data_IF_376895419188
#
_entry.id   IF_376895419188
#
_cell.length_a   1.000
_cell.length_b   1.000
_cell.length_c   1.000
_cell.angle_alpha   90.00
_cell.angle_beta   90.00
_cell.angle_gamma   90.00
#
_symmetry.space_group_name_H-M   'P 1'
#
loop_
_entity.id
_entity.type
_entity.pdbx_description
1 polymer ?
#
# COMPACT_ATOMS: atom_id res chain seq x y z
N UNK A 1 -59.76 -17.68 8.62
CA UNK A 1 -61.42 -17.89 8.36
C UNK A 1 -61.97 -17.00 8.11
N UNK A 2 -62.72 -17.03 7.03
CA UNK A 2 -63.54 -16.25 6.31
C UNK A 2 -63.76 -16.83 5.16
N UNK A 3 -65.02 -17.71 4.73
CA UNK A 3 -65.08 -18.02 3.61
C UNK A 3 -66.63 -17.54 3.00
N UNK A 4 -66.43 -17.59 1.60
CA UNK A 4 -67.34 -17.33 0.89
C UNK A 4 -67.08 -17.92 -0.45
N UNK A 5 -68.08 -18.49 -1.16
CA UNK A 5 -68.70 -19.63 -1.91
C UNK A 5 -68.72 -19.10 -3.07
N UNK A 6 -68.07 -19.93 -4.19
CA UNK A 6 -69.06 -20.50 -6.24
C UNK A 6 -70.11 -19.73 -6.37
N UNK A 7 -70.34 -19.45 -7.56
CA UNK A 7 -70.70 -19.65 -8.72
C UNK A 7 -70.16 -19.46 -9.78
N UNK A 8 -70.12 -20.98 -10.20
CA UNK A 8 -70.41 -21.24 -11.77
C UNK A 8 -71.20 -21.24 -12.44
N UNK A 9 -71.33 -20.53 -13.50
CA UNK A 9 -72.37 -20.97 -14.18
C UNK A 9 -72.31 -20.80 -15.54
N UNK A 10 -72.59 -21.89 -16.38
CA UNK A 10 -72.30 -22.08 -17.78
C UNK A 10 -73.15 -21.57 -18.80
N UNK A 11 -73.10 -20.98 -19.58
CA UNK A 11 -73.92 -20.70 -20.47
C UNK A 11 -73.18 -20.18 -21.52
N UNK A 12 -73.28 -20.43 -23.34
CA UNK A 12 -72.13 -20.25 -24.22
C UNK A 12 -72.33 -18.74 -25.01
N UNK A 13 -71.22 -18.30 -25.26
CA UNK A 13 -71.46 -17.33 -26.26
C UNK A 13 -70.10 -16.71 -26.72
N UNK A 14 -69.25 -16.74 -28.22
CA UNK A 14 -67.79 -16.54 -28.15
C UNK A 14 -67.82 -14.85 -27.45
N UNK A 15 -66.96 -14.30 -26.81
CA UNK A 15 -66.71 -12.82 -26.73
C UNK A 15 -65.21 -12.92 -26.89
N UNK A 16 -65.00 -11.79 -28.27
CA UNK A 16 -63.90 -11.58 -28.79
C UNK A 16 -63.39 -10.65 -27.62
N UNK A 17 -62.47 -10.62 -27.48
CA UNK A 17 -61.33 -10.06 -26.26
C UNK A 17 -60.46 -9.42 -26.58
N UNK A 18 -61.03 -7.54 -26.65
CA UNK A 18 -59.66 -6.65 -27.21
C UNK A 18 -58.66 -6.27 -26.07
N UNK A 19 -57.74 -6.50 -26.10
CA UNK A 19 -56.45 -6.52 -25.36
C UNK A 19 -56.43 -4.57 -25.28
N UNK A 20 -56.88 -4.14 -23.91
CA UNK A 20 -56.72 -2.33 -24.01
C UNK A 20 -55.46 -2.74 -23.19
N UNK A 21 -54.32 -2.18 -23.89
CA UNK A 21 -52.77 -1.61 -23.04
C UNK A 21 -52.85 -0.87 -22.16
N UNK A 22 -53.12 -0.86 -20.70
CA UNK A 22 -53.06 0.07 -20.06
C UNK A 22 -51.81 0.21 -20.11
N UNK A 23 -50.89 1.37 -20.10
CA UNK A 23 -49.51 1.68 -19.70
C UNK A 23 -49.63 2.74 -18.45
N UNK A 24 -48.91 1.73 -17.48
CA UNK A 24 -48.79 2.03 -16.74
C UNK A 24 -47.64 2.71 -16.15
N UNK A 25 -47.38 4.19 -16.43
CA UNK A 25 -46.16 4.78 -16.46
C UNK A 25 -45.61 4.73 -14.77
N UNK A 26 -44.73 3.78 -14.31
CA UNK A 26 -43.79 3.24 -13.39
C UNK A 26 -42.98 4.59 -12.98
N UNK A 27 -43.01 5.86 -12.45
CA UNK A 27 -41.83 6.75 -12.00
C UNK A 27 -41.19 6.14 -10.93
N UNK A 28 -40.15 5.53 -11.37
CA UNK A 28 -38.76 4.32 -10.74
C UNK A 28 -38.20 6.02 -10.01
N UNK A 29 -38.60 5.84 -8.20
CA UNK A 29 -37.99 6.46 -7.31
C UNK A 29 -36.49 5.75 -7.40
N UNK A 30 -35.90 6.58 -8.03
CA UNK A 30 -34.53 6.62 -7.32
C UNK A 30 -34.21 5.76 -5.80
N UNK A 31 -34.03 5.25 -5.04
CA UNK A 31 -33.10 4.68 -4.20
C UNK A 31 -31.75 5.28 -4.44
N UNK A 32 -31.51 6.29 -3.44
CA UNK A 32 -30.28 6.29 -2.89
C UNK A 32 -29.41 5.14 -1.85
N UNK A 33 -28.47 4.59 -2.98
CA UNK A 33 -27.52 3.64 -2.31
C UNK A 33 -26.99 3.81 -1.05
N UNK A 34 -27.23 3.90 0.14
CA UNK A 34 -26.30 3.78 1.38
C UNK A 34 -25.51 2.81 1.26
N UNK A 35 -24.00 3.18 1.20
CA UNK A 35 -23.14 1.98 0.98
C UNK A 35 -23.25 1.70 2.30
N UNK A 36 -23.90 0.88 3.20
CA UNK A 36 -23.75 0.32 4.48
C UNK A 36 -22.70 -0.81 4.26
N UNK A 37 -21.34 -0.55 5.17
CA UNK A 37 -20.53 -1.45 5.55
C UNK A 37 -20.63 -2.50 6.52
N UNK A 38 -21.25 -3.26 6.39
CA UNK A 38 -21.39 -4.08 7.50
C UNK A 38 -19.93 -5.13 7.30
N UNK A 39 -19.55 -5.11 8.64
CA UNK A 39 -18.29 -5.79 9.09
C UNK A 39 -18.62 -7.41 9.60
N UNK A 40 -19.40 -8.39 7.99
CA UNK A 40 -19.69 -9.63 8.69
C UNK A 40 -18.93 -10.37 7.64
N UNK A 41 -18.33 -11.25 8.79
CA UNK A 41 -17.46 -12.49 8.26
C UNK A 41 -18.62 -13.01 7.57
N UNK A 42 -18.03 -12.80 5.89
CA UNK A 42 -19.00 -14.02 4.88
C UNK A 42 -17.83 -14.28 4.13
N UNK A 43 -17.64 -16.22 4.12
CA UNK A 43 -16.83 -16.66 3.20
C UNK A 43 -17.24 -16.40 1.91
N UNK A 44 -17.02 -15.47 1.44
CA UNK A 44 -17.26 -14.67 -0.08
C UNK A 44 -16.73 -15.02 -0.90
N UNK A 45 -16.47 -16.18 -1.94
CA UNK A 45 -15.89 -16.79 -2.90
C UNK A 45 -15.36 -15.97 -3.80
N UNK A 46 -15.53 -14.82 -3.56
CA UNK A 46 -15.03 -13.53 -4.81
C UNK A 46 -14.95 -12.27 -3.92
N UNK A 47 -13.97 -11.74 -4.40
CA UNK A 47 -13.71 -10.35 -4.14
C UNK A 47 -14.95 -9.45 -4.45
N UNK A 48 -15.25 -7.90 -3.43
CA UNK A 48 -15.89 -7.09 -4.06
C UNK A 48 -15.20 -6.03 -4.58
N UNK A 49 -15.21 -5.62 -6.38
CA UNK A 49 -14.31 -4.73 -6.41
C UNK A 49 -12.98 -4.84 -6.56
N UNK A 50 -11.87 -4.18 -6.82
CA UNK A 50 -10.82 -3.91 -7.00
C UNK A 50 -9.94 -4.20 -5.14
N UNK A 51 -10.66 -3.02 -4.81
CA UNK A 51 -10.02 -3.27 -3.08
C UNK A 51 -10.00 -4.61 -2.57
N UNK A 52 -11.63 -5.66 -2.65
CA UNK A 52 -11.12 -6.74 -1.84
C UNK A 52 -10.05 -7.86 -2.28
N UNK A 53 -9.57 -7.57 -4.01
CA UNK A 53 -8.41 -8.15 -3.99
C UNK A 53 -6.86 -7.48 -3.92
N UNK A 54 -7.45 -6.45 -2.74
CA UNK A 54 -5.77 -6.25 -2.07
C UNK A 54 -5.88 -7.06 -0.47
N UNK A 55 -4.39 -7.81 -0.44
CA UNK A 55 -4.22 -8.69 0.89
C UNK A 55 -4.86 -9.80 0.53
N UNK A 56 -4.42 -11.20 1.30
CA UNK A 56 -4.52 -12.64 1.22
C UNK A 56 -3.65 -12.95 0.01
N UNK A 57 -2.39 -12.52 0.02
CA UNK A 57 -1.62 -13.26 -1.04
C UNK A 57 -1.04 -14.36 -0.66
N UNK A 58 -0.15 -14.83 -1.48
CA UNK A 58 0.33 -16.08 -1.13
C UNK A 58 1.75 -15.86 -0.43
N UNK A 59 1.55 -16.96 0.46
CA UNK A 59 3.18 -17.31 1.42
C UNK A 59 3.86 -18.08 0.34
N UNK A 60 4.77 -18.10 -0.36
CA UNK A 60 5.45 -18.85 -1.53
C UNK A 60 6.80 -19.27 -0.61
N UNK A 61 7.06 -20.21 -0.83
CA UNK A 61 8.30 -21.59 -0.30
C UNK A 61 9.59 -21.07 -1.43
N UNK A 62 10.56 -20.50 -0.73
CA UNK A 62 12.01 -20.19 -1.66
C UNK A 62 12.72 -21.39 -1.37
N UNK A 63 12.23 -22.52 -2.83
CA UNK A 63 13.04 -23.66 -2.26
C UNK A 63 14.66 -23.35 -2.88
N UNK A 64 14.97 -22.78 -2.74
CA UNK A 64 16.57 -22.57 -2.93
C UNK A 64 17.09 -22.12 -2.04
N UNK A 65 16.57 -21.47 -1.37
CA UNK A 65 16.87 -20.67 -0.20
C UNK A 65 16.46 -21.82 1.01
N UNK A 66 15.87 -22.67 1.37
CA UNK A 66 15.30 -23.19 1.98
C UNK A 66 16.05 -24.50 1.80
N UNK A 67 16.18 -25.22 0.79
CA UNK A 67 17.88 -25.75 0.75
C UNK A 67 18.93 -25.65 0.92
N UNK A 68 19.12 -24.29 0.84
CA UNK A 68 20.67 -24.05 1.30
C UNK A 68 21.15 -23.62 3.03
N UNK A 69 19.87 -23.16 4.00
CA UNK A 69 19.91 -22.96 4.59
C UNK A 69 19.28 -24.23 6.04
N UNK A 70 18.68 -25.35 5.30
CA UNK A 70 18.27 -26.33 5.96
C UNK A 70 16.72 -25.63 6.96
N UNK A 71 16.35 -24.26 6.54
CA UNK A 71 15.34 -24.10 7.44
C UNK A 71 13.99 -23.71 5.96
N UNK A 72 12.64 -23.82 6.45
CA UNK A 72 11.92 -23.71 5.61
C UNK A 72 11.69 -22.16 5.84
N UNK A 73 12.43 -21.55 4.48
CA UNK A 73 12.49 -20.34 4.03
C UNK A 73 10.85 -19.88 3.43
N UNK A 74 10.28 -19.20 3.59
CA UNK A 74 8.85 -18.35 3.19
C UNK A 74 9.33 -16.92 2.69
N UNK A 75 8.28 -16.51 1.72
CA UNK A 75 8.26 -15.03 1.06
C UNK A 75 6.48 -15.28 0.92
N UNK A 76 6.08 -13.81 1.47
CA UNK A 76 5.00 -13.11 1.17
C UNK A 76 5.30 -12.23 -0.15
N UNK A 77 4.06 -12.87 -0.98
CA UNK A 77 4.06 -13.01 -2.70
C UNK A 77 3.31 -11.00 -2.69
N UNK A 78 3.86 -9.99 -1.91
CA UNK A 78 2.94 -8.59 -1.98
C UNK A 78 3.05 -8.08 -3.11
N UNK A 79 3.79 -8.69 -4.05
CA UNK A 79 4.11 -8.04 -5.60
C UNK A 79 2.58 -8.39 -6.46
N UNK A 80 1.77 -9.12 -5.66
CA UNK A 80 0.71 -9.52 -6.33
C UNK A 80 -1.12 -9.13 -6.32
N UNK A 81 -0.44 -7.76 -5.15
CA UNK A 81 -1.90 -7.30 -4.84
C UNK A 81 -2.35 -6.71 -6.40
N UNK A 82 -3.07 -5.74 -6.53
CA UNK A 82 -3.66 -5.05 -8.19
C UNK A 82 -2.48 -4.19 -8.84
N UNK A 83 -2.24 -3.27 -7.31
CA UNK A 83 -1.58 -2.08 -7.96
C UNK A 83 -0.35 -3.01 -7.96
N UNK A 84 0.44 -3.99 -7.56
CA UNK A 84 1.91 -4.45 -7.81
C UNK A 84 2.85 -4.29 -6.86
N UNK A 85 2.10 -3.61 -5.40
CA UNK A 85 2.82 -3.92 -4.27
C UNK A 85 2.52 -3.77 -3.13
N UNK A 86 3.29 -4.24 -1.81
CA UNK A 86 2.54 -4.14 -0.34
C UNK A 86 1.99 -2.47 -0.22
N UNK A 87 2.11 -1.91 -0.88
CA UNK A 87 1.78 -0.38 -0.58
C UNK A 87 0.12 -0.61 -0.97
N UNK A 88 -0.21 -1.30 -1.79
CA UNK A 88 -1.76 -1.50 -1.82
C UNK A 88 -2.50 -1.81 -0.46
N UNK A 89 -2.34 -2.35 0.30
CA UNK A 89 -2.95 -2.86 1.76
C UNK A 89 -2.59 -0.98 2.38
N UNK A 90 -1.63 -0.59 2.82
CA UNK A 90 -1.45 0.95 3.12
C UNK A 90 -2.15 1.78 2.65
N UNK A 91 -2.65 2.02 1.29
CA UNK A 91 -3.89 3.44 0.55
C UNK A 91 -4.81 2.45 0.54
N UNK A 92 -5.22 1.72 0.85
CA UNK A 92 -6.47 1.18 1.17
C UNK A 92 -7.04 1.27 2.63
N UNK A 93 -5.86 1.11 3.61
CA UNK A 93 -6.48 1.21 5.10
C UNK A 93 -6.06 3.05 5.48
N UNK A 94 -5.28 3.59 4.87
CA UNK A 94 -5.17 5.29 4.87
C UNK A 94 -6.42 5.60 4.14
N UNK A 95 -7.13 5.56 3.01
CA UNK A 95 -8.08 6.07 2.29
C UNK A 95 -9.91 5.46 3.07
N UNK A 96 -9.29 4.59 3.76
CA UNK A 96 -10.31 3.68 4.60
C UNK A 96 -11.29 4.78 5.68
N UNK A 97 -9.78 4.59 6.45
CA UNK A 97 -10.14 5.23 7.93
C UNK A 97 -10.52 7.07 7.39
N UNK A 98 -9.39 7.57 6.85
CA UNK A 98 -9.86 8.81 6.28
C UNK A 98 -11.83 9.11 5.79
N UNK A 99 -12.09 8.31 5.13
CA UNK A 99 -13.68 8.45 4.69
C UNK A 99 -14.08 7.90 5.78
N UNK A 100 -13.84 6.99 6.59
CA UNK A 100 -14.73 6.07 7.81
C UNK A 100 -14.62 7.39 8.94
N UNK A 101 -13.53 8.49 9.45
CA UNK A 101 -13.66 9.64 10.30
C UNK A 101 -14.11 10.31 9.17
N UNK A 102 -14.20 10.80 8.33
CA UNK A 102 -15.04 11.73 7.60
C UNK A 102 -13.90 13.15 7.42
N UNK A 103 -12.27 12.58 7.43
CA UNK A 103 -10.99 13.89 7.33
C UNK A 103 -11.45 13.77 5.65
N UNK A 104 -11.97 12.46 5.07
CA UNK A 104 -11.62 12.41 3.18
C UNK A 104 -13.38 11.90 3.25
N UNK A 105 -13.96 12.66 2.03
CA UNK A 105 -15.15 12.60 1.79
C UNK A 105 -15.16 11.82 -0.10
N UNK A 106 -16.40 11.46 -0.27
CA UNK A 106 -16.56 11.06 -1.53
C UNK A 106 -15.85 12.47 -2.56
N UNK A 107 -15.29 12.48 -3.42
CA UNK A 107 -15.22 13.87 -4.53
C UNK A 107 -13.67 14.00 -3.86
N UNK A 108 -13.68 14.14 -2.86
CA UNK A 108 -12.24 14.88 -2.09
C UNK A 108 -10.87 14.21 -2.69
N UNK A 109 -9.86 15.21 -2.48
CA UNK A 109 -8.91 14.77 -2.64
C UNK A 109 -7.38 14.42 -1.95
N UNK A 110 -6.98 13.05 -2.36
CA UNK A 110 -5.49 12.41 -1.61
C UNK A 110 -4.45 12.94 -2.06
N UNK A 111 -3.58 13.45 -1.42
CA UNK A 111 -2.38 14.18 -2.07
C UNK A 111 -2.02 13.29 -0.92
N UNK A 112 -0.59 13.04 -1.68
CA UNK A 112 1.27 12.58 -1.34
C UNK A 112 1.81 12.81 -2.55
N UNK A 113 3.64 12.91 -1.54
CA UNK A 113 4.39 13.29 -1.78
C UNK A 113 5.33 11.93 -2.16
N UNK A 114 5.13 11.58 -3.59
CA UNK A 114 5.80 10.49 -3.83
C UNK A 114 6.09 9.59 -4.89
N UNK A 115 7.03 9.05 -5.70
CA UNK A 115 6.85 8.56 -7.21
C UNK A 115 7.10 7.44 -7.60
N UNK A 116 6.48 6.88 -6.19
CA UNK A 116 6.81 5.10 -5.64
C UNK A 116 5.62 4.59 -5.75
N UNK A 117 6.13 3.13 -5.54
CA UNK A 117 4.80 2.69 -5.32
C UNK A 117 3.28 2.79 -3.79
N UNK A 118 3.55 3.66 -3.28
CA UNK A 118 2.79 4.27 -2.81
C UNK A 118 1.79 4.89 -3.25
N UNK A 119 2.47 6.13 -4.58
CA UNK A 119 1.88 6.95 -5.35
C UNK A 119 0.69 5.87 -6.18
N UNK A 120 1.28 5.16 -6.75
CA UNK A 120 0.64 4.09 -7.83
C UNK A 120 -0.55 3.36 -6.83
N UNK A 121 -0.13 2.86 -5.54
CA UNK A 121 -1.34 2.42 -4.99
C UNK A 121 -2.62 2.93 -4.79
N UNK A 122 -2.01 4.90 -4.02
CA UNK A 122 -3.07 5.78 -3.84
C UNK A 122 -4.02 6.47 -4.92
N UNK A 123 -3.49 6.04 -6.29
CA UNK A 123 -3.88 6.47 -7.50
C UNK A 123 -5.03 5.51 -8.17
N UNK A 124 -4.55 4.14 -7.57
CA UNK A 124 -5.48 3.05 -7.72
C UNK A 124 -6.58 3.02 -6.59
N UNK A 125 -6.26 3.05 -5.58
CA UNK A 125 -7.09 3.08 -4.70
C UNK A 125 -8.27 4.60 -4.22
N UNK A 126 -7.87 5.51 -4.58
CA UNK A 126 -8.12 6.96 -4.88
C UNK A 126 -9.69 6.73 -5.80
N UNK A 127 -9.48 6.43 -6.96
CA UNK A 127 -10.60 6.09 -8.04
C UNK A 127 -11.44 5.22 -7.60
N UNK A 128 -10.93 4.10 -7.16
CA UNK A 128 -12.19 2.78 -6.77
C UNK A 128 -12.77 3.05 -5.48
N UNK A 129 -12.56 4.09 -4.44
CA UNK A 129 -13.29 4.70 -3.31
C UNK A 129 -13.89 6.21 -4.22
N UNK A 130 -13.72 6.59 -5.39
CA UNK A 130 -14.71 7.74 -6.00
C UNK A 130 -13.97 8.98 -5.11
N UNK A 131 -12.83 8.58 -4.95
CA UNK A 131 -12.10 10.19 -4.53
C UNK A 131 -11.01 10.55 -5.20
N UNK A 132 -10.47 11.77 -5.98
CA UNK A 132 -9.43 12.42 -6.41
C UNK A 132 -7.99 11.89 -6.18
N UNK A 133 -6.99 12.23 -7.04
CA UNK A 133 -5.35 11.64 -5.97
C UNK A 133 -4.46 12.89 -7.11
N UNK A 134 -3.93 13.69 -6.13
CA UNK A 134 -3.03 14.02 -6.29
C UNK A 134 -1.45 13.95 -6.01
N UNK A 135 -0.95 13.87 -7.01
CA UNK A 135 0.92 13.20 -6.32
C UNK A 135 1.81 14.14 -6.95
N UNK A 136 2.24 14.63 -5.59
CA UNK A 136 4.18 15.47 -5.96
C UNK A 136 4.99 14.82 -6.18
N UNK A 137 6.13 14.79 -7.14
CA UNK A 137 7.02 14.38 -7.99
C UNK A 137 8.53 15.12 -7.97
N UNK A 138 9.54 14.79 -7.67
CA UNK A 138 10.67 15.25 -8.16
C UNK A 138 10.65 15.28 -9.52
N UNK A 139 10.83 16.71 -10.21
CA UNK A 139 11.23 16.64 -11.78
C UNK A 139 11.94 15.54 -12.55
N UNK A 140 13.14 15.40 -11.71
CA UNK A 140 13.91 14.51 -12.04
C UNK A 140 14.05 12.98 -12.16
N UNK A 141 12.41 12.71 -11.57
CA UNK A 141 12.07 11.37 -11.71
C UNK A 141 11.85 10.81 -13.42
N UNK A 142 12.15 9.15 -13.07
CA UNK A 142 12.37 8.85 -14.64
C UNK A 142 10.49 9.00 -14.95
N UNK A 143 10.11 9.09 -16.41
CA UNK A 143 9.26 9.78 -16.89
C UNK A 143 8.05 8.80 -17.17
N UNK A 144 8.32 7.74 -17.16
CA UNK A 144 7.69 6.73 -17.04
C UNK A 144 7.01 6.84 -15.76
N UNK A 145 7.46 6.99 -14.40
CA UNK A 145 7.06 6.83 -13.49
C UNK A 145 5.34 7.87 -13.15
N UNK A 146 5.33 9.44 -13.97
CA UNK A 146 4.87 10.42 -13.79
C UNK A 146 3.69 9.64 -14.98
N UNK A 147 3.74 9.10 -15.80
CA UNK A 147 2.97 8.75 -17.27
C UNK A 147 2.15 7.69 -16.85
N UNK A 148 2.84 6.53 -15.73
CA UNK A 148 1.66 5.40 -15.34
C UNK A 148 0.38 6.08 -14.02
N UNK A 149 0.85 7.58 -13.38
CA UNK A 149 0.50 7.45 -12.24
C UNK A 149 -0.94 8.53 -13.09
N UNK A 150 -0.47 9.42 -14.19
CA UNK A 150 -1.37 9.98 -14.47
C UNK A 150 -2.58 8.98 -15.71
N UNK A 151 -1.65 7.34 -15.90
CA UNK A 151 -2.62 7.02 -16.89
C UNK A 151 -3.78 6.33 -15.79
N UNK A 152 -2.96 6.25 -14.22
CA UNK A 152 -4.23 5.24 -12.94
C UNK A 152 -5.04 6.63 -12.62
N UNK A 153 -4.89 7.87 -13.56
CA UNK A 153 -6.28 9.17 -12.88
C UNK A 153 -6.17 9.83 -11.97
N UNK A 154 -4.24 10.04 -11.65
CA UNK A 154 -3.61 10.83 -10.99
C UNK A 154 -3.73 12.24 -11.77
N UNK A 155 -3.77 13.49 -10.66
CA UNK A 155 -3.22 14.55 -11.07
C UNK A 155 -1.49 14.24 -11.02
N UNK A 156 -0.57 15.03 -11.56
CA UNK A 156 0.87 15.08 -10.71
C UNK A 156 1.37 15.87 -11.00
N UNK A 157 1.88 17.06 -10.02
CA UNK A 157 2.89 17.75 -10.26
C UNK A 157 4.73 17.15 -10.27
N UNK A 158 5.13 18.23 -10.65
CA UNK A 158 6.73 18.14 -10.95
C UNK A 158 6.97 18.81 -10.59
N UNK A 159 8.29 19.13 -9.27
CA UNK A 159 8.72 20.29 -8.93
C UNK A 159 10.17 19.78 -8.69
N UNK A 160 11.01 20.96 -8.46
CA UNK A 160 12.05 20.93 -8.32
C UNK A 160 12.76 20.02 -6.97
N UNK A 161 13.92 19.25 -7.37
CA UNK A 161 14.01 18.56 -5.69
C UNK A 161 14.92 19.29 -5.50
N UNK A 162 14.79 19.42 -3.70
CA UNK A 162 15.21 19.95 -2.70
C UNK A 162 15.31 18.95 -1.20
N UNK A 163 16.14 20.06 -0.25
CA UNK A 163 16.05 18.90 0.80
C UNK A 163 15.06 19.05 1.53
N UNK A 164 14.88 17.83 2.15
CA UNK A 164 13.70 17.32 3.39
C UNK A 164 13.35 18.16 3.92
N UNK A 165 14.41 19.31 4.76
CA UNK A 165 14.18 20.56 5.15
C UNK A 165 13.52 21.88 4.47
N UNK A 166 13.54 22.11 3.37
CA UNK A 166 13.28 22.97 2.23
C UNK A 166 11.65 23.33 2.36
N UNK A 167 11.36 24.11 2.46
CA UNK A 167 9.52 24.35 2.37
C UNK A 167 8.70 23.34 1.19
N UNK A 168 9.85 23.42 0.07
CA UNK A 168 9.68 23.12 -1.70
C UNK A 168 9.97 21.72 -1.74
N UNK A 169 10.14 20.65 -0.44
CA UNK A 169 10.29 19.67 -1.01
C UNK A 169 8.82 19.09 -1.13
N UNK A 170 8.97 17.98 -2.02
CA UNK A 170 7.85 17.59 -2.81
C UNK A 170 6.91 17.16 -1.75
N UNK A 171 7.05 16.49 -0.47
CA UNK A 171 6.02 15.86 0.11
C UNK A 171 5.66 17.05 0.94
N UNK A 172 6.25 18.02 1.24
CA UNK A 172 5.56 19.81 1.82
C UNK A 172 4.84 20.09 1.08
N UNK A 173 5.19 19.58 -0.49
CA UNK A 173 4.25 20.54 -1.21
C UNK A 173 2.66 20.20 -0.77
N UNK A 174 2.94 18.35 -0.97
CA UNK A 174 1.70 17.37 -1.14
C UNK A 174 0.73 18.08 -0.08
N UNK A 175 1.65 17.99 1.33
CA UNK A 175 0.79 18.45 2.44
C UNK A 175 0.52 19.89 2.13
N UNK A 176 1.05 20.54 1.69
CA UNK A 176 -0.19 22.31 1.39
C UNK A 176 -1.35 22.04 0.27
N UNK A 177 -0.95 21.12 -0.62
CA UNK A 177 -1.95 20.57 -1.83
C UNK A 177 -3.55 20.60 -0.96
N UNK A 178 -3.38 19.16 -0.24
CA UNK A 178 -4.43 18.89 0.94
C UNK A 178 -5.15 20.20 2.02
N UNK A 179 -3.93 21.06 2.03
CA UNK A 179 -4.65 21.61 3.37
C UNK A 179 -5.37 22.93 2.24
N UNK A 180 -4.78 23.17 1.48
CA UNK A 180 -5.38 24.38 0.02
C UNK A 180 -6.72 23.68 -0.36
N UNK A 181 -6.93 22.60 -1.09
CA UNK A 181 -8.09 21.50 -1.26
C UNK A 181 -9.51 21.92 0.03
N UNK A 182 -8.89 21.64 0.69
CA UNK A 182 -9.72 21.60 2.32
C UNK A 182 -10.07 22.83 2.33
N UNK A 183 -9.03 23.96 2.68
CA UNK A 183 -9.41 25.68 2.88
C UNK A 183 -10.55 25.85 1.76
N UNK A 184 -10.16 25.45 0.66
CA UNK A 184 -11.03 26.10 -0.64
C UNK A 184 -12.36 25.49 -0.45
N UNK A 185 -12.92 24.06 0.29
CA UNK A 185 -13.76 23.18 0.42
C UNK A 185 -14.97 23.94 1.49
N UNK A 186 -14.32 24.42 2.33
CA UNK A 186 -14.59 25.15 3.49
C UNK A 186 -15.23 26.66 3.01
N UNK A 187 -14.35 26.85 2.72
CA UNK A 187 -14.97 28.33 1.67
C UNK A 187 -16.38 28.29 1.51
N UNK A 188 -16.32 27.44 0.19
CA UNK A 188 -17.62 26.94 -0.15
C UNK A 188 -18.67 26.99 0.42
N UNK A 189 -18.46 26.09 1.28
CA UNK A 189 -19.76 25.75 2.54
C UNK A 189 -19.67 27.23 3.07
N UNK A 190 -18.96 28.01 3.19
CA UNK A 190 -19.76 29.28 3.87
C UNK A 190 -20.58 29.87 3.23
N UNK A 191 -19.88 30.06 1.79
CA UNK A 191 -20.50 31.18 0.41
C UNK A 191 -22.02 31.17 0.12
N UNK A 192 -22.56 29.34 0.99
CA UNK A 192 -23.78 28.91 0.76
C UNK A 192 -24.99 29.32 1.85
N UNK A 193 -25.46 30.73 2.11
CA UNK A 193 -26.01 30.90 3.56
C UNK A 193 -27.50 29.77 3.53
N UNK A 194 -27.51 29.48 4.32
CA UNK A 194 -28.52 29.10 4.81
C UNK A 194 -29.50 30.11 4.98
N UNK A 195 -30.49 30.17 3.99
CA UNK A 195 -31.54 31.15 4.36
C UNK A 195 -32.67 31.12 5.25
N UNK A 196 -32.24 32.08 6.60
CA UNK A 196 -33.45 31.66 7.23
C UNK A 196 -34.53 32.13 7.29
N UNK A 197 -34.73 33.15 6.23
CA UNK A 197 -36.16 33.21 5.88
C UNK A 197 -36.95 32.18 4.70
N UNK A 198 -36.88 31.12 4.47
CA UNK A 198 -37.54 30.11 3.64
C UNK A 198 -38.68 29.58 4.38
N UNK A 199 -40.35 30.36 4.35
CA UNK A 199 -40.91 29.78 5.20
C UNK A 199 -41.51 28.50 4.79
N UNK A 200 -41.20 27.28 3.63
CA UNK A 200 -41.50 26.33 2.62
C UNK A 200 -40.85 25.45 3.56
N UNK A 201 -40.82 24.63 4.27
CA UNK A 201 -40.48 23.58 4.94
C UNK A 201 -39.87 22.05 4.05
N UNK A 202 -40.05 22.34 2.75
CA UNK A 202 -40.49 21.29 1.92
C UNK A 202 -39.19 21.19 0.78
N UNK A 203 -38.52 22.62 0.66
CA UNK A 203 -37.35 22.51 -0.36
C UNK A 203 -35.83 22.99 -0.08
N UNK A 204 -35.39 22.57 1.69
CA UNK A 204 -34.26 22.63 1.63
C UNK A 204 -33.34 21.58 1.65
N UNK A 205 -33.16 20.74 0.39
CA UNK A 205 -32.02 20.42 -0.21
C UNK A 205 -30.78 21.37 -0.24
N UNK A 206 -29.68 21.24 0.40
CA UNK A 206 -28.76 21.52 -0.36
C UNK A 206 -27.71 21.77 -1.55
N UNK A 207 -28.68 22.65 -2.41
CA UNK A 207 -27.91 22.56 -3.45
C UNK A 207 -26.40 22.82 -3.71
N UNK A 208 -25.65 22.37 -2.80
CA UNK A 208 -24.24 22.25 -3.17
C UNK A 208 -23.81 21.79 -4.79
N UNK A 209 -23.89 22.99 -5.70
CA UNK A 209 -23.35 23.08 -6.90
C UNK A 209 -22.24 22.21 -7.18
N UNK A 210 -22.86 20.70 -7.51
CA UNK A 210 -21.46 19.66 -7.49
C UNK A 210 -21.47 19.81 -9.41
N UNK A 211 -19.71 21.05 -8.74
CA UNK A 211 -19.39 21.25 -10.18
C UNK A 211 -18.49 19.70 -10.08
N UNK A 212 -18.36 18.88 -10.97
CA UNK A 212 -17.88 17.70 -11.59
C UNK A 212 -16.33 17.99 -11.16
N UNK A 213 -15.50 18.76 -11.41
CA UNK A 213 -14.88 19.08 -11.14
C UNK A 213 -13.92 19.47 -10.13
N UNK A 214 -14.51 20.13 -9.39
CA UNK A 214 -14.28 20.40 -7.82
C UNK A 214 -13.88 19.72 -6.83
N UNK A 215 -12.71 19.48 -6.58
CA UNK A 215 -12.60 18.26 -5.01
C UNK A 215 -13.45 18.44 -3.76
N UNK A 216 -14.00 18.00 -3.22
CA UNK A 216 -14.86 17.66 -2.02
C UNK A 216 -13.88 17.83 -0.33
N UNK A 217 -13.03 18.11 -0.51
CA UNK A 217 -11.98 18.83 0.31
C UNK A 217 -10.23 18.05 0.12
N UNK A 218 -9.92 18.38 1.14
CA UNK A 218 -8.21 17.81 0.72
C UNK A 218 -7.92 16.86 2.02
N UNK A 219 -7.09 15.60 1.62
CA UNK A 219 -6.45 14.62 2.85
C UNK A 219 -4.79 14.32 2.60
N UNK A 220 -4.06 14.61 3.06
CA UNK A 220 -2.89 14.39 2.87
C UNK A 220 -2.57 13.30 3.23
N UNK A 221 -1.96 11.78 2.46
CA UNK A 221 -2.03 10.46 3.11
C UNK A 221 -0.57 10.51 4.67
N UNK A 222 0.57 11.03 3.97
CA UNK A 222 1.55 10.77 5.07
C UNK A 222 1.70 9.46 5.25
N UNK A 223 2.52 8.79 4.27
CA UNK A 223 2.52 7.58 5.04
C UNK A 223 3.78 6.87 5.84
N UNK A 224 4.29 8.30 6.07
CA UNK A 224 5.72 7.97 6.84
C UNK A 224 4.87 8.12 8.91
N UNK A 225 3.94 9.04 8.83
CA UNK A 225 3.66 9.32 9.93
C UNK A 225 1.92 9.02 10.47
N UNK A 226 1.66 8.49 9.30
CA UNK A 226 0.27 7.58 9.65
C UNK A 226 0.00 6.47 9.78
N UNK A 227 -0.56 6.26 11.19
CA UNK A 227 -0.51 5.00 11.51
C UNK A 227 -1.95 4.02 11.18
N UNK A 228 -2.28 4.21 10.16
CA UNK A 228 -3.37 3.73 9.34
C UNK A 228 -2.35 2.79 8.50
N UNK A 229 -0.78 3.27 8.25
CA UNK A 229 0.00 2.92 7.80
C UNK A 229 0.37 0.87 8.33
N UNK A 230 0.75 1.04 9.95
CA UNK A 230 1.01 0.17 11.21
C UNK A 230 -0.34 -0.76 10.95
N UNK A 231 -1.08 -0.31 10.91
CA UNK A 231 -2.58 -1.04 11.43
C UNK A 231 -2.76 -2.13 10.23
N UNK A 232 -2.42 -1.82 9.04
CA UNK A 232 -2.55 -2.38 7.73
C UNK A 232 -1.91 -4.26 7.68
N UNK A 233 -0.80 -3.93 8.62
CA UNK A 233 0.11 -5.12 8.58
C UNK A 233 -0.30 -5.87 9.76
N UNK A 234 -0.58 -4.98 10.80
CA UNK A 234 -1.12 -5.63 12.02
C UNK A 234 -2.17 -6.31 11.70
N UNK A 235 -3.18 -5.76 10.95
CA UNK A 235 -4.64 -6.44 11.24
C UNK A 235 -5.00 -7.00 10.02
N UNK A 236 -3.63 -7.10 9.38
CA UNK A 236 -3.60 -7.89 7.89
C UNK A 236 -2.41 -8.69 7.39
N UNK A 237 -1.53 -8.45 7.12
CA UNK A 237 -0.10 -9.05 6.82
C UNK A 237 0.20 -10.00 7.80
N UNK A 238 0.35 -9.72 9.21
CA UNK A 238 0.80 -10.31 9.95
C UNK A 238 -0.02 -11.59 10.31
N UNK A 239 -1.63 -11.44 10.77
CA UNK A 239 -3.00 -12.22 10.82
C UNK A 239 -2.71 -13.13 9.63
N UNK A 240 -2.37 -13.27 8.31
CA UNK A 240 -2.28 -13.99 7.09
C UNK A 240 -0.89 -14.76 7.54
N UNK A 241 0.03 -14.36 7.67
CA UNK A 241 1.05 -14.97 8.16
C UNK A 241 0.93 -15.93 8.78
N UNK A 242 0.67 -15.87 9.94
CA UNK A 242 0.32 -16.82 10.81
C UNK A 242 -0.71 -17.60 10.97
N UNK A 243 -1.63 -17.43 9.93
CA UNK A 243 -2.60 -18.62 9.44
C UNK A 243 -1.34 -19.55 8.35
N UNK A 244 -1.14 -18.89 7.42
CA UNK A 244 -0.45 -19.83 6.32
C UNK A 244 -0.04 -20.25 6.88
N UNK A 245 1.30 -20.35 7.81
CA UNK A 245 2.53 -20.88 8.37
C UNK A 245 1.53 -21.84 9.76
N UNK A 246 0.70 -21.74 9.74
CA UNK A 246 -0.08 -22.33 10.92
C UNK A 246 0.76 -22.24 12.16
N UNK A 247 1.00 -21.12 12.43
CA UNK A 247 1.70 -20.48 13.32
C UNK A 247 2.81 -20.99 14.26
N UNK A 248 3.60 -21.69 12.81
CA UNK A 248 5.15 -22.18 12.73
C UNK A 248 6.25 -21.07 12.72
N UNK A 249 6.05 -20.17 12.50
CA UNK A 249 6.83 -18.93 11.89
C UNK A 249 7.71 -18.69 13.13
N UNK A 250 8.81 -18.71 13.11
CA UNK A 250 10.10 -18.83 14.25
C UNK A 250 10.73 -17.64 14.21
N UNK A 251 11.18 -17.25 12.92
CA UNK A 251 11.10 -15.68 12.50
C UNK A 251 10.81 -14.70 11.71
N UNK A 252 10.59 -13.51 11.67
CA UNK A 252 10.34 -12.77 10.37
C UNK A 252 11.72 -11.68 10.29
N UNK A 253 11.99 -11.64 9.06
CA UNK A 253 12.62 -10.22 8.61
C UNK A 253 12.40 -9.35 7.66
N UNK A 254 12.96 -8.44 7.69
CA UNK A 254 12.17 -7.65 6.87
C UNK A 254 13.03 -6.03 6.46
N UNK A 255 13.26 -5.61 5.35
CA UNK A 255 13.87 -3.99 5.16
C UNK A 255 12.69 -2.98 5.58
N UNK A 256 12.78 -1.94 6.21
CA UNK A 256 12.24 -0.83 6.36
C UNK A 256 12.73 0.32 5.52
N UNK A 257 11.62 1.39 5.07
CA UNK A 257 11.33 2.34 4.99
C UNK A 257 10.39 3.17 5.60
N UNK A 258 9.35 3.51 5.77
CA UNK A 258 8.28 4.06 6.61
C UNK A 258 8.31 3.67 7.83
N UNK A 259 8.34 2.01 7.91
CA UNK A 259 8.30 1.22 9.34
C UNK A 259 6.89 0.68 9.44
N UNK A 260 5.83 0.92 8.35
CA UNK A 260 5.04 0.26 8.84
C UNK A 260 4.33 -1.23 8.51
N UNK A 261 5.32 -1.83 7.47
CA UNK A 261 5.59 -3.24 7.23
C UNK A 261 5.89 -3.61 8.39
N UNK A 262 7.08 -3.85 9.01
CA UNK A 262 7.98 -4.49 9.82
C UNK A 262 7.90 -4.34 11.27
N UNK A 263 7.01 -3.13 11.78
CA UNK A 263 6.27 -2.67 12.63
C UNK A 263 5.11 -3.29 13.19
N UNK A 264 4.34 -3.55 12.02
CA UNK A 264 2.65 -4.23 11.77
C UNK A 264 2.22 -5.55 12.08
N UNK A 265 3.77 -6.21 11.40
CA UNK A 265 3.87 -7.54 11.40
C UNK A 265 4.33 -7.85 12.79
N UNK A 266 5.36 -7.56 13.02
CA UNK A 266 6.28 -8.03 14.10
C UNK A 266 5.47 -7.69 15.31
N UNK A 267 4.82 -6.37 15.61
CA UNK A 267 3.83 -6.32 16.60
C UNK A 267 2.69 -7.78 16.97
N UNK A 268 2.00 -8.18 15.32
CA UNK A 268 1.09 -9.17 15.67
C UNK A 268 1.69 -10.41 15.86
N UNK A 269 2.90 -10.97 15.45
CA UNK A 269 3.33 -11.99 15.96
C UNK A 269 3.73 -12.40 17.14
N UNK A 270 4.71 -11.07 17.66
CA UNK A 270 4.93 -11.27 19.01
C UNK A 270 3.82 -11.42 19.98
N UNK A 271 2.52 -10.36 19.81
CA UNK A 271 1.18 -10.92 20.70
C UNK A 271 0.77 -11.92 20.43
N UNK A 272 0.83 -12.96 19.46
CA UNK A 272 0.79 -14.22 19.52
C UNK A 272 1.33 -15.18 19.90
N UNK A 273 2.77 -14.90 19.80
CA UNK A 273 4.26 -15.93 20.49
C UNK A 273 5.40 -15.01 20.53
N UNK A 274 5.43 -14.61 21.54
CA UNK A 274 6.38 -13.95 21.87
C UNK A 274 8.21 -14.40 21.61
N UNK A 275 8.27 -15.43 21.73
CA UNK A 275 9.44 -16.18 21.47
C UNK A 275 9.70 -15.54 19.62
N UNK A 276 8.95 -15.12 19.22
CA UNK A 276 9.18 -15.56 17.29
C UNK A 276 10.01 -14.25 17.12
N UNK A 277 11.40 -14.55 16.34
CA UNK A 277 12.71 -13.50 16.48
C UNK A 277 12.10 -12.85 15.24
N UNK A 278 12.52 -11.56 15.46
CA UNK A 278 11.94 -10.47 14.70
C UNK A 278 13.31 -9.27 14.02
N UNK A 279 13.58 -9.38 13.02
CA UNK A 279 14.89 -8.41 12.34
C UNK A 279 14.90 -7.59 11.13
N UNK A 280 15.44 -6.23 11.75
CA UNK A 280 15.66 -5.63 10.45
C UNK A 280 16.66 -6.08 9.64
N UNK A 281 16.58 -5.73 8.09
CA UNK A 281 17.54 -5.76 7.37
C UNK A 281 17.73 -4.37 6.62
N UNK A 282 18.94 -3.79 6.60
CA UNK A 282 18.98 -2.70 6.70
C UNK A 282 20.07 -2.13 5.76
N UNK A 283 19.68 -1.37 4.31
CA UNK A 283 20.53 -1.13 3.36
C UNK A 283 21.92 -0.19 3.42
N UNK A 284 22.89 0.31 2.81
CA UNK A 284 23.84 1.20 2.89
C UNK A 284 23.10 2.62 2.91
N UNK A 285 23.78 3.40 3.86
CA UNK A 285 23.04 4.63 3.78
C UNK A 285 21.99 5.23 4.89
N UNK A 286 21.17 4.17 5.43
CA UNK A 286 20.55 3.93 6.42
C UNK A 286 20.96 3.98 7.24
N UNK A 287 20.38 4.98 8.58
CA UNK A 287 20.55 4.82 9.97
C UNK A 287 19.76 4.00 10.83
N UNK A 288 19.07 3.48 10.18
CA UNK A 288 18.10 2.23 11.10
C UNK A 288 18.46 1.00 12.13
N UNK A 289 19.62 0.33 10.91
CA UNK A 289 20.74 -0.37 11.68
C UNK A 289 21.04 -0.38 12.92
N UNK A 290 21.99 0.92 13.16
CA UNK A 290 22.24 1.81 14.35
C UNK A 290 21.55 1.88 15.05
N UNK A 291 20.27 2.41 14.80
CA UNK A 291 19.12 3.09 15.66
C UNK A 291 18.64 1.67 16.58
N UNK A 292 18.32 0.44 15.74
CA UNK A 292 18.34 -1.01 16.52
C UNK A 292 19.52 -1.42 17.29
N UNK A 293 20.42 -1.70 16.61
CA UNK A 293 21.55 -2.37 17.45
C UNK A 293 22.56 -1.51 18.48
N UNK A 294 22.18 -0.01 18.35
CA UNK A 294 23.20 0.77 19.10
C UNK A 294 22.07 1.81 20.03
N UNK A 295 20.68 2.18 19.77
CA UNK A 295 19.86 3.25 20.32
C UNK A 295 19.93 4.57 19.39
N UNK A 296 21.27 4.64 18.63
CA UNK A 296 21.64 6.16 17.74
C UNK A 296 21.38 5.98 16.44
N UNK A 297 20.90 6.74 15.81
CA UNK A 297 20.53 7.02 14.60
C UNK A 297 22.01 7.56 13.68
N UNK A 298 22.26 7.08 12.72
CA UNK A 298 23.60 7.57 12.26
C UNK A 298 23.74 6.51 11.03
N UNK A 299 23.60 6.86 9.44
CA UNK A 299 24.71 5.92 8.98
C UNK A 299 26.31 6.28 8.80
N UNK A 300 27.25 5.07 8.41
CA UNK A 300 28.83 5.19 8.26
C UNK A 300 29.32 6.21 7.56
N UNK A 301 27.92 6.29 5.82
CA UNK A 301 28.14 6.71 4.90
C UNK A 301 28.14 8.95 5.15
N UNK A 302 27.21 9.36 6.80
CA UNK A 302 27.05 10.40 6.76
C UNK A 302 28.52 10.64 8.21
N UNK A 303 29.71 10.00 7.43
CA UNK A 303 30.95 10.55 8.34
C UNK A 303 31.49 11.60 7.48
N UNK A 304 32.16 12.32 8.44
CA UNK A 304 33.28 13.63 7.93
C UNK A 304 33.97 12.85 7.18
N UNK A 305 34.17 14.20 5.89
CA UNK A 305 35.16 13.42 4.85
C UNK A 305 34.75 12.14 3.88
N UNK A 306 33.56 11.61 4.06
CA UNK A 306 32.88 9.97 3.26
C UNK A 306 31.67 10.74 2.78
N UNK A 307 30.73 12.09 3.14
CA UNK A 307 29.48 12.20 3.06
C UNK A 307 29.52 12.49 1.57
N UNK A 308 28.35 11.61 1.28
CA UNK A 308 28.36 11.65 -0.39
C UNK A 308 26.86 13.01 -0.91
N UNK A 309 27.54 13.36 -2.15
CA UNK A 309 26.42 14.30 -2.44
C UNK A 309 24.65 14.24 -2.33
N UNK A 310 24.44 12.86 -2.69
CA UNK A 310 23.38 11.88 -2.08
C UNK A 310 23.84 11.20 -0.84
N UNK A 311 23.12 11.07 0.55
CA UNK A 311 23.37 10.71 1.08
C UNK A 311 23.08 8.99 1.43
N UNK A 312 21.53 8.67 0.64
CA UNK A 312 21.15 7.46 -0.21
C UNK A 312 21.58 7.14 -0.90
N UNK A 313 23.19 6.77 -1.45
CA UNK A 313 23.67 6.47 -2.56
C UNK A 313 23.53 4.92 -2.79
N UNK A 314 22.06 4.27 -2.70
CA UNK A 314 21.75 3.07 -2.39
C UNK A 314 21.12 2.77 -3.90
N UNK A 315 21.34 1.67 -4.51
CA UNK A 315 20.53 1.33 -5.81
C UNK A 315 19.22 0.94 -5.31
N UNK A 316 19.44 0.30 -4.11
CA UNK A 316 18.05 -0.25 -3.41
C UNK A 316 16.79 0.89 -3.07
N UNK A 317 15.77 0.79 -3.58
CA UNK A 317 14.31 1.75 -3.96
C UNK A 317 13.76 1.39 -2.61
N UNK A 318 12.56 2.13 -2.14
CA UNK A 318 11.70 1.75 -1.40
C UNK A 318 11.99 1.37 0.27
N UNK A 319 13.32 1.52 0.48
CA UNK A 319 13.89 0.99 2.00
C UNK A 319 14.88 1.93 2.52
N UNK A 320 15.04 2.08 3.61
CA UNK A 320 16.56 2.92 4.26
C UNK A 320 15.85 4.09 4.80
N UNK A 321 16.05 4.99 5.39
CA UNK A 321 15.94 5.98 6.07
C UNK A 321 16.68 6.81 7.45
N UNK A 322 17.33 7.56 7.08
CA UNK A 322 17.71 8.50 7.97
C UNK A 322 17.10 9.39 9.39
N UNK A 323 15.55 9.22 9.60
CA UNK A 323 14.91 9.70 10.77
C UNK A 323 13.84 8.66 11.05
N UNK A 324 13.11 8.75 12.34
CA UNK A 324 12.45 7.90 12.79
C UNK A 324 11.18 8.41 12.67
N UNK A 325 10.19 7.46 12.18
CA UNK A 325 9.23 7.67 11.89
C UNK A 325 7.93 7.11 13.08
N UNK A 326 6.51 7.47 13.44
CA UNK A 326 5.87 7.19 13.92
C UNK A 326 5.36 5.31 14.04
N UNK A 327 5.36 4.84 12.88
CA UNK A 327 5.40 3.84 12.31
C UNK A 327 6.44 2.88 12.88
N UNK A 328 7.97 3.08 12.74
CA UNK A 328 8.92 2.42 12.97
C UNK A 328 8.82 2.15 14.30
N UNK A 329 8.96 3.18 15.05
CA UNK A 329 9.02 3.56 16.42
C UNK A 329 8.19 2.56 17.43
N UNK A 330 6.96 1.50 16.73
CA UNK A 330 6.07 0.64 16.91
C UNK A 330 7.01 -0.59 17.05
N UNK A 331 8.01 -1.16 16.15
CA UNK A 331 8.63 -1.75 15.79
C UNK A 331 8.92 -2.65 17.14
N UNK A 332 8.67 -4.19 16.91
CA UNK A 332 9.44 -4.82 18.08
C UNK A 332 10.66 -6.23 17.46
N UNK A 333 11.71 -5.22 17.83
CA UNK A 333 12.97 -6.18 16.88
C UNK A 333 13.47 -6.79 17.92
N UNK A 334 14.34 -7.93 17.66
CA UNK A 334 15.09 -8.56 18.46
C UNK A 334 16.73 -8.35 18.04
N UNK A 335 17.08 -7.95 16.98
CA UNK A 335 17.89 -7.37 16.01
C UNK A 335 18.11 -6.47 14.76
N UNK A 336 19.01 -6.34 14.76
CA UNK A 336 19.34 -5.88 12.93
C UNK A 336 20.52 -6.40 12.14
N UNK A 337 20.15 -6.36 10.89
CA UNK A 337 20.82 -7.30 9.96
C UNK A 337 21.68 -6.06 8.75
N UNK A 338 22.68 -5.98 8.46
CA UNK A 338 23.35 -4.65 7.15
C UNK A 338 22.96 -5.98 5.98
N UNK A 339 22.85 -5.61 4.75
CA UNK A 339 23.06 -6.08 3.66
C UNK A 339 23.73 -4.68 2.54
N UNK A 340 24.12 -5.20 1.53
CA UNK A 340 24.37 -4.45 0.74
C UNK A 340 24.00 -4.21 -0.82
N UNK A 341 24.43 -3.67 -2.04
CA UNK A 341 23.82 -3.48 -2.81
C UNK A 341 24.43 -4.40 -3.81
N UNK A 342 25.29 -4.89 -3.73
CA UNK A 342 26.01 -6.33 -4.79
C UNK A 342 25.22 -7.35 -4.19
N UNK A 343 24.93 -7.05 -2.36
CA UNK A 343 23.96 -8.58 -1.69
C UNK A 343 22.71 -8.82 -2.73
N UNK A 344 21.88 -7.67 -2.52
CA UNK A 344 20.52 -7.60 -3.32
C UNK A 344 20.68 -7.79 -5.08
N UNK A 345 21.18 -7.04 -5.63
CA UNK A 345 21.62 -7.76 -7.01
C UNK A 345 22.08 -9.29 -7.17
N UNK A 346 22.82 -9.85 -6.40
CA UNK A 346 23.37 -11.29 -6.35
C UNK A 346 22.11 -11.77 -5.95
N UNK A 347 21.12 -11.68 -5.22
CA UNK A 347 20.36 -12.21 -4.75
C UNK A 347 19.32 -12.28 -5.94
N UNK A 348 18.86 -11.30 -6.27
CA UNK A 348 17.68 -10.77 -7.23
C UNK A 348 17.91 -11.69 -8.51
N UNK A 349 19.22 -12.34 -9.22
CA UNK A 349 19.46 -12.96 -10.03
C UNK A 349 19.92 -14.34 -9.60
N UNK A 350 20.33 -14.94 -8.57
CA UNK A 350 19.89 -16.16 -8.06
C UNK A 350 18.13 -16.58 -8.16
N UNK A 351 17.41 -15.86 -7.35
CA UNK A 351 16.12 -16.12 -7.01
C UNK A 351 15.41 -15.82 -8.19
N UNK A 352 15.97 -15.49 -9.49
CA UNK A 352 15.76 -15.23 -10.68
C UNK A 352 16.07 -17.20 -11.36
N UNK A 353 17.44 -17.40 -11.43
CA UNK A 353 17.35 -18.55 -12.25
C UNK A 353 17.36 -19.47 -10.83
N UNK A 354 17.36 -19.74 -10.13
CA UNK A 354 17.17 -20.66 -9.36
C UNK A 354 15.27 -21.47 -9.19
N UNK A 355 14.46 -20.21 -8.43
CA UNK A 355 13.30 -20.26 -8.70
C UNK A 355 12.21 -19.80 -9.48
N UNK A 356 12.90 -18.43 -10.60
CA UNK A 356 11.76 -18.20 -11.36
C UNK A 356 11.36 -16.69 -10.53
N UNK A 357 11.59 -16.47 -9.78
CA UNK A 357 11.17 -15.52 -8.77
C UNK A 357 12.05 -13.75 -9.27
N UNK A 358 11.21 -12.71 -9.85
CA UNK A 358 11.36 -11.74 -10.84
C UNK A 358 10.49 -10.71 -9.50
N UNK A 359 11.65 -9.96 -8.75
CA UNK A 359 11.67 -9.26 -7.49
C UNK A 359 12.05 -7.92 -7.79
N UNK A 360 11.68 -7.07 -7.38
CA UNK A 360 12.71 -6.02 -6.70
C UNK A 360 13.47 -5.23 -5.91
N UNK A 361 14.19 -4.27 -6.25
CA UNK A 361 15.34 -4.22 -4.92
C UNK A 361 15.10 -5.38 -3.59
N UNK A 362 14.04 -4.35 -2.92
CA UNK A 362 13.63 -4.56 -1.70
C UNK A 362 13.32 -5.85 -1.15
N UNK A 363 13.20 -6.65 -2.38
CA UNK A 363 12.36 -7.55 -2.08
C UNK A 363 13.73 -9.30 -1.90
N UNK A 364 14.47 -8.35 -2.99
CA UNK A 364 15.83 -9.29 -2.78
C UNK A 364 16.67 -8.84 -1.79
N UNK A 365 16.68 -7.67 -1.03
CA UNK A 365 17.65 -7.43 0.12
C UNK A 365 16.73 -7.94 1.30
N UNK A 366 15.59 -8.37 1.53
CA UNK A 366 14.96 -8.71 2.10
C UNK A 366 15.02 -10.42 2.33
N UNK A 367 15.45 -11.18 1.17
CA UNK A 367 15.92 -12.59 1.09
C UNK A 367 17.56 -12.98 1.55
N UNK A 368 17.88 -11.82 1.31
CA UNK A 368 19.30 -11.87 2.17
C UNK A 368 19.39 -11.59 3.47
N UNK A 369 18.49 -10.55 4.40
CA UNK A 369 18.04 -10.81 5.69
C UNK A 369 17.59 -12.14 6.14
N UNK A 370 16.77 -12.67 5.02
CA UNK A 370 15.93 -14.66 5.34
C UNK A 370 17.03 -15.13 5.39
N UNK A 371 18.48 -15.41 4.25
CA UNK A 371 19.30 -16.16 4.39
C UNK A 371 20.23 -16.12 5.29
N UNK A 372 20.11 -15.11 6.36
CA UNK A 372 21.51 -14.55 7.30
C UNK A 372 20.37 -15.32 8.79
N UNK A 373 19.22 -14.51 8.93
CA UNK A 373 18.66 -15.28 9.99
C UNK A 373 18.22 -16.95 10.17
N UNK A 374 18.22 -17.19 8.67
CA UNK A 374 18.04 -19.10 8.70
C UNK A 374 19.15 -19.57 9.62
N UNK A 375 20.12 -18.52 8.85
CA UNK A 375 21.79 -19.24 9.32
C UNK A 375 21.76 -18.89 10.86
N UNK A 376 21.75 -17.59 11.33
CA UNK A 376 22.14 -17.65 13.19
C UNK A 376 21.06 -18.59 13.65
N UNK A 377 19.72 -18.87 13.58
CA UNK A 377 18.77 -20.29 13.99
C UNK A 377 19.21 -21.47 13.59
N UNK A 378 20.09 -21.78 12.64
CA UNK A 378 20.67 -23.04 12.02
C UNK A 378 19.05 -23.59 11.79
N UNK A 379 19.43 -24.57 11.44
CA UNK A 379 18.58 -25.93 10.24
C UNK A 379 16.96 -26.47 10.97
N UNK A 380 15.92 -26.56 10.32
CA UNK A 380 14.84 -26.68 11.15
C UNK A 380 13.84 -25.81 11.29
N UNK A 381 14.21 -24.30 11.91
CA UNK A 381 13.07 -23.10 11.63
C UNK A 381 12.31 -23.20 10.39
N UNK A 382 11.02 -22.44 11.07
CA UNK A 382 10.17 -21.52 9.74
C UNK A 382 10.83 -20.13 9.79
N UNK A 383 10.94 -19.46 8.69
CA UNK A 383 11.52 -18.24 8.17
C UNK A 383 10.77 -17.62 7.24
N UNK A 384 10.53 -16.27 7.97
CA UNK A 384 9.64 -15.29 6.80
C UNK A 384 9.78 -14.01 6.65
N UNK A 385 9.97 -14.17 5.29
CA UNK A 385 9.75 -12.45 4.57
C UNK A 385 9.21 -11.62 3.77
N UNK A 386 9.55 -10.63 3.02
CA UNK A 386 8.51 -10.11 2.45
C UNK A 386 8.82 -9.84 0.35
N UNK A 387 7.94 -10.63 -0.40
CA UNK A 387 8.39 -9.89 -1.70
C UNK A 387 7.54 -8.65 -2.17
N UNK A 388 8.01 -7.61 -1.70
CA UNK A 388 7.44 -6.45 -1.97
C UNK A 388 6.61 -5.86 -3.00
N UNK A 389 7.74 -5.82 -4.21
CA UNK A 389 7.49 -5.20 -5.98
C UNK A 389 7.69 -6.49 -6.70
N UNK A 390 7.13 -6.58 -7.63
CA UNK A 390 8.33 -6.92 -8.96
C UNK A 390 9.29 -6.56 -9.52
N UNK A 391 10.18 -7.07 -10.05
CA UNK A 391 11.35 -6.68 -10.78
C UNK A 391 10.55 -5.81 -12.04
N UNK A 392 9.96 -5.77 -12.61
CA UNK A 392 9.31 -4.82 -13.65
C UNK A 392 9.54 -3.53 -13.71
N UNK A 393 9.24 -3.17 -12.00
CA UNK A 393 9.76 -1.61 -11.58
C UNK A 393 11.16 -1.39 -11.66
N UNK A 394 12.20 -1.90 -11.80
CA UNK A 394 13.56 -1.56 -11.22
C UNK A 394 14.23 -1.99 -13.01
N UNK A 395 13.70 -1.91 -13.80
CA UNK A 395 14.15 -2.35 -14.89
C UNK A 395 15.18 -1.63 -15.79
N UNK A 396 15.26 -0.02 -15.41
CA UNK A 396 16.27 1.10 -15.83
C UNK A 396 17.74 1.09 -14.97
N UNK A 397 17.32 0.69 -13.64
CA UNK A 397 18.51 0.55 -12.52
C UNK A 397 19.03 -0.46 -12.12
N UNK A 398 18.23 -1.00 -11.27
CA UNK A 398 18.83 -2.62 -10.65
C UNK A 398 18.88 -3.99 -11.68
N UNK A 399 17.87 -3.76 -13.11
CA UNK A 399 17.94 -4.77 -13.88
C UNK A 399 18.79 -4.17 -14.87
N UNK A 400 19.70 -3.30 -15.24
CA UNK A 400 19.90 -2.84 -16.25
C UNK A 400 21.68 -2.95 -15.77
N UNK A 401 22.48 -3.62 -17.06
CA UNK A 401 23.89 -3.96 -16.88
C UNK A 401 24.80 -2.78 -17.12
N UNK A 402 24.31 -1.66 -17.67
CA UNK A 402 24.79 -0.63 -18.05
C UNK A 402 25.12 0.53 -16.72
N UNK A 403 23.82 0.63 -16.42
CA UNK A 403 23.84 1.00 -14.83
C UNK A 403 24.53 0.29 -13.72
N UNK A 404 24.41 -0.67 -13.43
CA UNK A 404 24.89 -1.57 -12.77
C UNK A 404 26.58 -1.49 -12.73
N UNK A 405 27.01 -1.89 -13.90
CA UNK A 405 28.41 -1.35 -14.50
C UNK A 405 29.07 -0.38 -13.94
N UNK A 406 28.49 0.98 -14.32
CA UNK A 406 28.92 2.51 -13.76
C UNK A 406 28.74 2.21 -12.11
N UNK A 407 27.93 1.26 -11.24
CA UNK A 407 28.59 1.35 -10.07
C UNK A 407 28.91 0.23 -9.54
N UNK A 408 29.70 -0.23 -10.53
CA UNK A 408 30.63 -2.07 -9.99
C UNK A 408 29.84 -2.72 -9.66
N UNK A 409 28.42 -3.02 -9.55
CA UNK A 409 27.39 -3.84 -8.90
C UNK A 409 27.53 -4.82 -9.85
N UNK A 410 27.75 -5.31 -11.04
CA UNK A 410 27.32 -6.17 -12.27
C UNK A 410 27.75 -7.69 -11.41
N UNK A 411 26.70 -8.42 -11.81
CA UNK A 411 26.32 -9.62 -11.25
C UNK A 411 27.52 -10.58 -11.45
N UNK A 412 27.80 -11.28 -10.38
CA UNK A 412 28.94 -12.66 -10.65
C UNK A 412 29.05 -14.10 -9.75
N UNK A 413 28.13 -14.04 -9.31
CA UNK A 413 27.41 -15.45 -8.19
C UNK A 413 26.93 -16.31 -8.87
N UNK A 414 27.64 -17.67 -8.78
CA UNK A 414 26.69 -18.69 -9.74
C UNK A 414 26.00 -19.29 -8.17
N UNK A 415 26.13 -18.94 -7.07
CA UNK A 415 25.19 -19.79 -5.73
C UNK A 415 25.23 -18.62 -4.81
N UNK A 416 25.17 -18.89 -3.42
CA UNK A 416 25.21 -18.11 -2.28
C UNK A 416 26.27 -17.45 -1.87
N UNK A 417 27.65 -17.98 -2.43
CA UNK A 417 28.66 -17.64 -1.91
C UNK A 417 29.10 -16.13 -1.75
N UNK A 418 27.99 -15.45 -2.49
CA UNK A 418 28.42 -13.94 -2.21
C UNK A 418 27.97 -13.28 -0.45
N UNK A 419 27.17 -14.45 0.24
CA UNK A 419 26.36 -14.10 1.38
C UNK A 419 28.03 -14.92 2.06
N UNK A 420 28.82 -13.90 2.75
CA UNK A 420 30.08 -14.85 3.38
C UNK A 420 29.51 -14.04 5.10
#
# INVERSE_FOLDING_TARGET
MRKLAIAVVISGGALVIGAIAIVHSSRRRRRSSQIVWSAAHCDRQHAHGILGAVGNTPLVKIRSLSEATGCEVYAKAEFLNPGGSIKDRVAVKIIKEALQSGKLRPGGVVTEGSAGSTAISLAMVAVACGCKCHVVIPDDAAIEKAQLLEALGATVERVRPVSITHKDHFVNIARRRAQEAEAKYKERMIVCPFDKNDKNPTKNGTHIVDSKDEAQGGYFADQFENLANFRAHYQGTGPEIWKQTGGKVDAFVAASGTGGTIAGITCYLKDQRPEVKCYLIDPPGSGLYNRVSRGVLYAREEAEGKRLKNPFDTITEGIGINRLTKNFLLAKLDGAIRGTDKEAVEMSRFLLREDGIFVGSSSAMNCVGAVRVARLLGPGHTIVTILCDSGSRHLSKFYNSDYLSTHGLLPTAKGLEFLV
#
